data_IF_202688483846
#
_entry.id   IF_202688483846
#
_cell.length_a   1.000
_cell.length_b   1.000
_cell.length_c   1.000
_cell.angle_alpha   90.00
_cell.angle_beta   90.00
_cell.angle_gamma   90.00
#
_symmetry.space_group_name_H-M   'P 1'
#
loop_
_entity.id
_entity.type
_entity.pdbx_description
1 polymer ?
#
# COMPACT_ATOMS: atom_id res chain seq x y z
N UNK A 1 -25.76 -7.16 -5.31
CA UNK A 1 -25.05 -8.95 -5.29
C UNK A 1 -24.27 -8.76 -6.21
N UNK A 2 -22.92 -9.61 -6.18
CA UNK A 2 -22.02 -9.03 -7.38
C UNK A 2 -22.16 -10.51 -8.60
N UNK A 3 -21.52 -10.21 -9.68
CA UNK A 3 -21.90 -11.39 -10.63
C UNK A 3 -20.83 -12.53 -10.61
N UNK A 4 -21.10 -13.59 -11.23
CA UNK A 4 -20.38 -14.83 -10.74
C UNK A 4 -19.28 -14.83 -11.23
N UNK A 5 -19.01 -14.30 -12.97
CA UNK A 5 -17.88 -13.95 -13.89
C UNK A 5 -16.77 -13.07 -13.04
N UNK A 6 -18.03 -12.05 -12.32
CA UNK A 6 -16.79 -11.19 -11.30
C UNK A 6 -15.86 -11.80 -10.29
N UNK A 7 -16.99 -12.41 -9.70
CA UNK A 7 -16.23 -13.33 -8.29
C UNK A 7 -15.42 -14.36 -8.65
N UNK A 8 -15.14 -15.06 -9.58
CA UNK A 8 -13.92 -15.81 -10.25
C UNK A 8 -12.82 -15.29 -11.03
N UNK A 9 -12.81 -14.19 -11.22
CA UNK A 9 -11.96 -12.85 -11.65
C UNK A 9 -11.49 -12.70 -10.53
N UNK A 10 -11.71 -12.22 -9.49
CA UNK A 10 -11.38 -11.63 -8.74
C UNK A 10 -11.20 -12.87 -7.19
N UNK A 11 -11.24 -13.61 -7.57
CA UNK A 11 -11.11 -14.95 -6.80
C UNK A 11 -11.94 -14.77 -5.40
N UNK A 12 -12.53 -14.36 -4.93
CA UNK A 12 -13.64 -13.97 -3.98
C UNK A 12 -14.70 -15.47 -3.58
N UNK A 13 -14.51 -15.15 -2.45
CA UNK A 13 -15.37 -16.12 -1.79
C UNK A 13 -16.27 -15.79 -1.00
N UNK A 14 -17.62 -16.18 -0.24
CA UNK A 14 -18.27 -15.37 0.69
C UNK A 14 -17.39 -15.14 2.02
N UNK A 15 -18.01 -13.81 2.55
CA UNK A 15 -17.04 -13.37 3.68
C UNK A 15 -15.98 -12.73 3.56
N UNK A 16 -15.42 -12.64 1.68
CA UNK A 16 -14.23 -11.65 1.79
C UNK A 16 -14.51 -10.46 2.11
N UNK A 17 -13.42 -9.45 2.56
CA UNK A 17 -13.40 -7.85 2.51
C UNK A 17 -13.36 -7.29 1.04
N UNK A 18 -13.72 -6.69 0.82
CA UNK A 18 -13.80 -5.60 -0.26
C UNK A 18 -13.67 -3.97 -0.15
N UNK A 19 -13.05 -3.45 -0.87
CA UNK A 19 -12.92 -1.75 -0.97
C UNK A 19 -13.28 -1.55 -1.85
N UNK A 20 -14.30 -0.78 -1.96
CA UNK A 20 -14.61 0.15 -3.09
C UNK A 20 -14.43 1.26 -3.51
N UNK A 21 -13.51 1.59 -4.06
CA UNK A 21 -13.44 3.14 -4.20
C UNK A 21 -13.75 3.78 -5.88
N UNK A 22 -14.81 4.99 -5.49
CA UNK A 22 -15.10 5.72 -6.81
C UNK A 22 -13.59 6.43 -6.81
N UNK A 23 -13.36 6.58 -7.90
CA UNK A 23 -12.18 7.34 -9.08
C UNK A 23 -12.83 8.52 -9.47
N UNK A 24 -11.70 9.72 -9.85
CA UNK A 24 -12.50 10.95 -10.23
C UNK A 24 -12.90 10.87 -11.43
N UNK A 25 -12.70 9.88 -12.51
CA UNK A 25 -13.36 9.70 -13.42
C UNK A 25 -14.37 9.13 -13.74
N UNK A 26 -15.02 8.43 -12.23
CA UNK A 26 -16.82 8.33 -12.26
C UNK A 26 -16.41 7.07 -12.34
N UNK A 27 -15.07 6.04 -12.81
CA UNK A 27 -14.73 4.50 -12.86
C UNK A 27 -14.92 4.04 -11.47
N UNK A 28 -15.32 2.71 -11.00
CA UNK A 28 -15.46 1.94 -10.15
C UNK A 28 -13.96 1.05 -9.75
N UNK A 29 -13.81 1.35 -8.47
CA UNK A 29 -12.29 0.29 -8.39
C UNK A 29 -12.98 -0.95 -7.33
N UNK A 30 -12.12 -1.79 -7.56
CA UNK A 30 -12.84 -2.71 -6.62
C UNK A 30 -11.78 -3.87 -6.35
N UNK A 31 -11.21 -3.94 -5.39
CA UNK A 31 -9.96 -4.82 -4.50
C UNK A 31 -10.20 -5.50 -3.56
N UNK A 32 -9.50 -6.26 -3.32
CA UNK A 32 -9.71 -7.48 -2.21
C UNK A 32 -8.62 -7.07 -1.25
N UNK A 33 -8.87 -7.73 -0.02
CA UNK A 33 -7.84 -7.08 0.90
C UNK A 33 -6.70 -7.43 0.59
N UNK A 34 -6.69 -8.74 0.17
CA UNK A 34 -5.43 -9.97 -0.15
C UNK A 34 -4.73 -8.93 -1.10
N UNK A 35 -5.12 -8.63 -2.11
CA UNK A 35 -4.15 -7.49 -3.07
C UNK A 35 -3.85 -6.74 -2.30
N UNK A 36 -4.26 -6.42 -1.75
CA UNK A 36 -3.65 -4.64 -1.32
C UNK A 36 -3.18 -4.98 -0.18
N UNK A 37 -3.03 -5.79 0.96
CA UNK A 37 -1.29 -6.51 1.91
C UNK A 37 -0.60 -6.92 0.52
N UNK A 38 -0.83 -7.89 -0.33
CA UNK A 38 0.19 -8.22 -1.19
C UNK A 38 1.05 -6.83 -1.73
N UNK A 39 0.27 -6.11 -2.39
CA UNK A 39 0.65 -5.07 -2.99
C UNK A 39 1.97 -3.88 -1.93
N UNK A 40 0.93 -3.73 -0.98
CA UNK A 40 1.75 -2.96 0.10
C UNK A 40 3.07 -3.72 0.58
N UNK A 41 3.16 -5.06 1.02
CA UNK A 41 4.27 -6.04 0.63
C UNK A 41 5.60 -6.13 -0.47
N UNK A 42 4.65 -5.99 -1.81
CA UNK A 42 5.09 -5.66 -2.59
C UNK A 42 6.24 -4.87 -2.62
N UNK A 43 5.48 -3.02 -2.31
CA UNK A 43 6.01 -2.13 -2.16
C UNK A 43 7.49 -1.79 -1.52
N UNK A 44 7.47 -2.58 -0.09
CA UNK A 44 8.14 -2.43 0.98
C UNK A 44 8.87 -4.08 1.11
N UNK A 45 9.11 -5.10 -0.43
CA UNK A 45 9.61 -5.39 -0.67
C UNK A 45 11.53 -5.64 0.01
N UNK A 46 12.16 -4.41 -0.27
CA UNK A 46 13.59 -4.20 -0.54
C UNK A 46 13.44 -3.74 1.23
N UNK A 47 12.47 -3.46 2.04
CA UNK A 47 12.85 -2.96 3.21
C UNK A 47 13.39 -4.17 4.42
N UNK A 48 14.77 -4.56 5.16
CA UNK A 48 15.21 -5.74 5.67
C UNK A 48 13.84 -5.41 7.26
N UNK A 49 13.29 -6.75 7.96
CA UNK A 49 12.74 -7.61 8.82
C UNK A 49 13.37 -6.50 9.82
N UNK A 50 12.74 -5.69 10.61
CA UNK A 50 12.53 -5.23 11.98
C UNK A 50 13.22 -3.96 11.47
N UNK A 51 13.55 -3.25 10.36
CA UNK A 51 14.01 -1.87 9.98
C UNK A 51 12.47 -0.66 9.48
N UNK A 52 12.60 -0.17 10.63
CA UNK A 52 11.58 0.70 9.71
C UNK A 52 12.09 2.38 9.15
N UNK A 53 11.77 2.10 7.88
CA UNK A 53 11.62 3.04 6.87
C UNK A 53 11.48 4.46 7.23
N UNK A 54 10.96 4.30 7.60
CA UNK A 54 9.84 5.74 8.33
C UNK A 54 11.36 6.50 9.21
N UNK A 55 11.56 5.80 10.15
CA UNK A 55 12.66 6.21 10.86
C UNK A 55 14.16 6.64 9.97
N UNK A 56 14.44 5.39 9.38
CA UNK A 56 15.69 5.97 8.29
C UNK A 56 15.50 7.37 7.58
N UNK A 57 13.92 7.60 6.80
CA UNK A 57 13.69 8.82 6.30
C UNK A 57 13.56 10.13 6.56
N UNK A 58 13.30 9.85 8.48
CA UNK A 58 13.38 11.32 9.46
C UNK A 58 14.85 11.21 9.58
N UNK A 59 15.78 10.19 9.91
CA UNK A 59 17.02 10.43 10.04
C UNK A 59 17.94 11.33 9.40
N UNK A 60 17.34 11.05 7.88
CA UNK A 60 18.06 11.73 6.60
C UNK A 60 17.80 12.91 6.87
N UNK A 61 16.16 13.14 6.69
CA UNK A 61 15.93 14.91 6.80
C UNK A 61 16.60 15.87 8.01
N UNK A 62 16.57 15.19 9.13
CA UNK A 62 17.35 15.56 10.19
C UNK A 62 18.71 15.65 9.78
N UNK A 63 19.36 15.49 9.24
CA UNK A 63 20.69 15.55 8.96
C UNK A 63 20.57 16.70 7.88
N UNK A 64 20.30 16.82 6.93
CA UNK A 64 19.89 17.58 5.86
C UNK A 64 19.67 18.81 7.10
N UNK A 65 19.20 19.02 7.78
CA UNK A 65 19.06 20.68 8.27
C UNK A 65 19.98 21.11 9.15
N UNK A 66 21.22 19.86 9.68
CA UNK A 66 22.40 19.83 10.44
C UNK A 66 23.16 21.03 9.70
N UNK A 67 23.35 22.66 9.94
CA UNK A 67 24.31 23.38 9.17
C UNK A 67 25.42 22.87 9.38
N UNK A 68 26.57 22.99 8.10
CA UNK A 68 27.74 22.70 8.31
C UNK A 68 28.08 23.91 9.29
N UNK A 69 28.12 23.72 10.77
CA UNK A 69 28.80 25.02 11.65
C UNK A 69 30.26 24.26 11.77
N UNK A 70 30.99 24.42 10.98
CA UNK A 70 32.56 24.52 10.89
C UNK A 70 33.13 25.10 9.16
N UNK A 71 33.63 25.98 9.15
CA UNK A 71 34.68 27.21 9.47
C UNK A 71 34.53 28.66 9.63
#
# INVERSE_FOLDING_TARGET
>A
MIPEPVRKQLNLQAGDQLTLTLEKDGSLRLVSWREQVQKLRGIFKDISNGVSLADELIRERRSETQPDDQW
#
